data_IF_394156720950
#
_entry.id   IF_394156720950
#
_cell.length_a   1.000
_cell.length_b   1.000
_cell.length_c   1.000
_cell.angle_alpha   90.00
_cell.angle_beta   90.00
_cell.angle_gamma   90.00
#
_symmetry.space_group_name_H-M   'P 1'
#
loop_
_entity.id
_entity.type
_entity.pdbx_description
1 polymer ?
#
# COMPACT_ATOMS: atom_id res chain seq x y z
N UNK A 1 4.27 -39.17 7.60
CA UNK A 1 3.83 -37.94 6.69
C UNK A 1 4.06 -36.95 6.47
N UNK A 2 4.38 -36.46 4.98
CA UNK A 2 4.94 -35.51 4.67
C UNK A 2 3.97 -34.20 4.75
N UNK A 3 3.91 -33.09 5.40
CA UNK A 3 3.01 -31.73 5.72
C UNK A 3 3.27 -31.33 4.07
N UNK A 4 1.85 -30.80 3.37
CA UNK A 4 2.42 -30.04 2.12
C UNK A 4 2.81 -28.70 2.96
N UNK A 5 3.99 -28.24 1.80
CA UNK A 5 4.17 -27.40 1.92
C UNK A 5 3.14 -25.97 1.60
N UNK A 6 2.65 -25.59 2.93
CA UNK A 6 1.55 -24.34 2.36
C UNK A 6 2.51 -23.14 1.74
N UNK A 7 2.49 -22.55 0.46
CA UNK A 7 3.09 -22.09 -0.15
C UNK A 7 2.37 -20.42 0.24
N UNK A 8 2.23 -20.02 1.39
CA UNK A 8 1.77 -19.24 2.39
C UNK A 8 2.30 -17.92 1.15
N UNK A 9 1.59 -17.44 0.18
CA UNK A 9 1.73 -16.25 -0.45
C UNK A 9 1.95 -15.18 0.51
N UNK A 10 3.43 -14.48 0.39
CA UNK A 10 4.18 -13.90 1.36
C UNK A 10 3.52 -12.61 1.15
N UNK A 11 2.88 -12.05 2.09
CA UNK A 11 2.45 -10.62 1.56
C UNK A 11 3.31 -9.84 2.20
N UNK A 12 4.13 -8.81 1.22
CA UNK A 12 4.76 -8.01 1.40
C UNK A 12 3.96 -6.43 1.90
N UNK A 13 3.90 -6.11 3.31
CA UNK A 13 3.36 -4.37 3.47
C UNK A 13 3.89 -3.76 3.32
N UNK A 14 3.70 -2.69 2.63
CA UNK A 14 4.19 -1.02 3.01
C UNK A 14 3.65 -0.45 3.62
N UNK A 15 4.03 -0.10 4.63
CA UNK A 15 3.99 1.84 5.67
C UNK A 15 4.26 2.65 5.25
N UNK A 16 3.57 3.79 5.09
CA UNK A 16 3.66 5.58 5.07
C UNK A 16 3.36 5.65 6.00
N UNK A 17 4.16 6.57 6.86
CA UNK A 17 3.67 7.64 7.77
C UNK A 17 3.52 9.22 6.92
N UNK A 18 2.10 9.32 7.27
CA UNK A 18 1.73 10.61 7.18
C UNK A 18 1.66 11.90 7.97
N UNK A 19 2.10 11.86 8.99
CA UNK A 19 2.13 12.98 10.19
C UNK A 19 2.60 14.45 10.04
N UNK A 20 3.57 14.41 8.84
CA UNK A 20 3.99 15.60 8.56
C UNK A 20 3.23 16.22 7.87
N UNK A 21 1.57 15.85 6.78
CA UNK A 21 0.74 16.53 6.14
C UNK A 21 0.19 17.05 7.05
N UNK A 22 -0.16 18.26 5.89
CA UNK A 22 -1.12 19.18 6.90
C UNK A 22 -2.62 18.76 6.73
N UNK A 23 -3.69 19.56 7.56
CA UNK A 23 -5.36 18.84 7.59
C UNK A 23 -5.84 19.22 6.13
N UNK A 24 -6.25 17.68 5.70
CA UNK A 24 -6.88 17.93 4.36
C UNK A 24 -7.18 16.54 3.09
N UNK A 25 -7.51 16.73 2.14
CA UNK A 25 -8.01 15.50 1.58
C UNK A 25 -6.37 15.40 0.29
N UNK A 26 -6.12 13.94 0.17
CA UNK A 26 -5.25 13.72 -0.34
C UNK A 26 -5.63 12.55 -1.30
N UNK A 27 -4.64 12.37 -2.27
CA UNK A 27 -4.49 11.49 -3.49
C UNK A 27 -3.35 10.73 -3.15
N UNK A 28 -2.71 9.15 -3.07
CA UNK A 28 -1.69 8.49 -3.02
C UNK A 28 -1.74 7.93 -4.36
N UNK A 29 -1.14 7.80 -4.94
CA UNK A 29 -0.85 7.02 -6.51
C UNK A 29 0.06 6.25 -6.46
N UNK A 30 0.02 4.89 -6.48
CA UNK A 30 1.22 4.14 -6.94
C UNK A 30 1.71 3.91 -8.15
N UNK A 31 2.67 3.63 -8.49
CA UNK A 31 3.32 3.79 -9.68
C UNK A 31 3.77 2.55 -10.32
N UNK A 32 3.84 2.11 -11.54
CA UNK A 32 5.15 0.78 -11.98
C UNK A 32 5.20 1.14 -13.41
N UNK A 33 6.39 1.10 -13.73
CA UNK A 33 6.73 1.78 -15.18
C UNK A 33 6.24 2.68 -15.41
N UNK A 34 6.04 3.71 -14.65
CA UNK A 34 5.44 5.53 -14.89
C UNK A 34 4.20 5.43 -15.08
N UNK A 35 3.50 4.20 -14.55
CA UNK A 35 1.71 4.14 -15.11
C UNK A 35 0.95 3.90 -13.65
N UNK A 36 0.14 4.82 -13.53
CA UNK A 36 -0.66 4.63 -12.21
C UNK A 36 -1.23 2.96 -12.30
N UNK A 37 -1.22 2.54 -11.36
CA UNK A 37 -1.36 1.04 -11.21
C UNK A 37 -2.73 0.86 -9.72
N UNK A 38 -2.67 1.99 -8.74
CA UNK A 38 -3.56 2.12 -7.75
C UNK A 38 -3.61 3.43 -7.38
N UNK A 39 -4.66 3.92 -7.08
CA UNK A 39 -4.64 5.49 -6.25
C UNK A 39 -5.66 5.06 -5.24
N UNK A 40 -5.31 5.97 -4.51
CA UNK A 40 -5.55 5.91 -2.43
C UNK A 40 -5.92 7.30 -2.32
N UNK A 41 -7.56 7.66 -2.00
CA UNK A 41 -8.04 8.79 -1.65
C UNK A 41 -7.96 8.40 -0.25
N UNK A 42 -7.73 9.72 0.80
CA UNK A 42 -7.54 9.75 2.35
C UNK A 42 -7.95 11.42 2.82
N UNK A 43 -8.61 11.49 3.87
CA UNK A 43 -8.71 12.76 4.22
C UNK A 43 -7.33 12.26 5.53
N UNK A 44 -6.77 13.63 5.62
CA UNK A 44 -6.24 13.92 7.20
C UNK A 44 -6.75 14.89 7.94
N UNK A 45 -7.88 14.31 8.86
CA UNK A 45 -8.70 15.13 9.66
C UNK A 45 -7.78 15.32 11.42
#
# INVERSE_FOLDING_TARGET
MKTPIQDDKIVHEIYMSIDHLKMGNYVLNILYKNEVIKSIKFKKS
#
